data_IF_658404806642
#
_entry.id   IF_658404806642
#
_cell.length_a   1.000
_cell.length_b   1.000
_cell.length_c   1.000
_cell.angle_alpha   90.00
_cell.angle_beta   90.00
_cell.angle_gamma   90.00
#
_symmetry.space_group_name_H-M   'P 1'
#
loop_
_entity.id
_entity.type
_entity.pdbx_description
1 polymer ?
#
# COMPACT_ATOMS: atom_id res chain seq x y z
N UNK A 1 1.33 6.39 -30.51
CA UNK A 1 0.65 5.95 -29.07
C UNK A 1 1.78 6.14 -28.05
N UNK A 2 1.05 7.10 -27.26
CA UNK A 2 1.60 7.70 -26.08
C UNK A 2 1.58 6.68 -25.04
N UNK A 3 2.64 6.59 -24.38
CA UNK A 3 2.43 5.91 -22.62
C UNK A 3 1.86 6.01 -21.93
N UNK A 4 0.30 5.45 -21.24
CA UNK A 4 0.13 5.23 -19.91
C UNK A 4 0.64 6.69 -19.27
N UNK A 5 -0.08 7.37 -18.55
CA UNK A 5 0.57 7.90 -17.51
C UNK A 5 1.08 6.92 -16.12
N UNK A 6 2.41 7.60 -15.50
CA UNK A 6 3.10 7.13 -14.43
C UNK A 6 1.23 6.71 -13.31
N UNK A 7 0.98 5.52 -13.17
CA UNK A 7 -0.05 5.55 -11.99
C UNK A 7 0.82 6.20 -10.32
N UNK A 8 0.36 6.56 -9.92
CA UNK A 8 1.01 7.15 -8.79
C UNK A 8 0.58 5.62 -7.27
N UNK A 9 1.60 6.04 -6.71
CA UNK A 9 2.37 4.66 -5.62
C UNK A 9 1.75 5.15 -4.38
N UNK A 10 0.58 4.37 -3.85
CA UNK A 10 0.57 4.46 -2.33
C UNK A 10 1.36 3.94 -1.71
N UNK A 11 1.53 4.13 -0.41
CA UNK A 11 2.30 3.23 0.71
C UNK A 11 1.56 3.84 2.01
N UNK A 12 1.99 2.80 2.95
CA UNK A 12 0.79 2.59 4.09
C UNK A 12 2.15 2.81 5.42
N UNK A 13 1.82 4.11 6.24
CA UNK A 13 2.72 3.60 7.57
C UNK A 13 2.56 2.59 8.58
N UNK A 14 3.54 2.17 8.70
CA UNK A 14 3.42 1.25 9.75
C UNK A 14 3.08 1.30 11.53
N UNK A 15 3.04 2.26 11.84
CA UNK A 15 2.44 2.54 12.94
C UNK A 15 0.98 3.43 12.96
N UNK A 16 0.70 4.65 12.03
CA UNK A 16 -0.48 5.13 12.23
C UNK A 16 -1.55 4.11 10.97
N UNK A 17 -0.97 3.60 10.21
CA UNK A 17 -1.72 2.40 9.29
C UNK A 17 -2.28 3.59 8.09
N UNK A 18 -1.91 4.74 7.90
CA UNK A 18 -2.31 5.47 6.84
C UNK A 18 -1.67 5.81 5.70
N UNK A 19 -2.29 6.01 5.01
CA UNK A 19 -2.34 5.98 3.44
C UNK A 19 -1.43 7.24 2.88
N UNK A 20 0.24 7.03 2.20
CA UNK A 20 0.94 8.13 2.25
C UNK A 20 1.55 8.13 0.62
N UNK A 21 0.78 8.87 -0.05
CA UNK A 21 1.08 9.11 -1.54
C UNK A 21 2.48 9.35 -1.75
N UNK A 22 3.33 9.12 -1.96
CA UNK A 22 4.83 9.46 -1.99
C UNK A 22 5.52 9.56 -3.66
N UNK A 23 6.13 10.39 -3.98
CA UNK A 23 6.62 10.63 -5.18
C UNK A 23 7.95 9.89 -4.78
N UNK A 24 8.39 10.24 -6.35
CA UNK A 24 10.43 9.35 -5.83
C UNK A 24 11.15 10.34 -5.19
N UNK A 25 10.78 11.66 -5.23
CA UNK A 25 12.21 12.84 -5.13
C UNK A 25 11.54 13.16 -3.49
N UNK A 26 10.54 12.30 -3.06
CA UNK A 26 10.23 13.12 -1.69
C UNK A 26 10.88 12.73 -0.28
N UNK A 27 10.63 13.04 0.69
CA UNK A 27 11.22 12.34 2.23
C UNK A 27 10.17 11.51 2.24
N UNK A 28 10.58 10.03 2.84
CA UNK A 28 9.92 9.04 3.31
C UNK A 28 9.75 9.75 4.59
N UNK A 29 8.20 10.01 4.59
CA UNK A 29 8.18 10.59 6.57
C UNK A 29 6.67 10.89 6.37
N UNK A 30 6.15 10.09 6.81
CA UNK A 30 4.51 10.09 7.43
C UNK A 30 3.80 11.45 8.18
N UNK A 31 2.97 11.60 7.15
CA UNK A 31 2.62 13.12 7.67
C UNK A 31 1.91 13.53 8.91
N UNK A 32 1.38 12.79 9.73
CA UNK A 32 0.33 12.32 10.77
C UNK A 32 1.06 12.26 12.00
N UNK A 33 2.21 10.73 11.69
CA UNK A 33 2.95 10.22 12.84
C UNK A 33 4.70 10.99 13.04
N UNK A 34 5.14 11.71 11.95
CA UNK A 34 6.96 11.61 11.80
C UNK A 34 7.22 10.63 11.69
N UNK A 35 6.72 8.87 11.85
CA UNK A 35 7.21 7.94 11.40
C UNK A 35 8.07 7.93 10.02
N UNK A 36 9.30 7.29 10.04
CA UNK A 36 9.81 7.18 8.75
C UNK A 36 9.82 6.09 7.69
N UNK A 37 9.62 4.72 7.86
CA UNK A 37 8.73 3.03 7.86
C UNK A 37 7.71 3.24 7.80
N UNK A 38 7.72 3.03 5.85
CA UNK A 38 6.21 3.02 5.52
C UNK A 38 6.47 1.94 4.52
N UNK A 39 5.16 1.21 3.79
CA UNK A 39 5.02 0.09 3.40
C UNK A 39 4.69 -0.05 1.97
N UNK A 40 4.49 -0.81 0.89
CA UNK A 40 4.02 -0.15 0.25
C UNK A 40 2.68 -0.87 -0.16
N UNK A 41 1.87 -0.58 -0.57
CA UNK A 41 0.14 -0.93 -0.36
C UNK A 41 0.34 -1.99 -1.17
N UNK A 42 -0.44 -3.12 -1.14
CA UNK A 42 -0.50 -4.44 -2.19
C UNK A 42 -1.37 -4.07 -3.55
N UNK A 43 -0.52 -4.42 -4.46
CA UNK A 43 -1.36 -4.05 -5.92
C UNK A 43 -3.38 -4.76 -5.56
N UNK A 44 -4.01 -4.22 -6.33
CA UNK A 44 -5.42 -5.59 -6.84
C UNK A 44 -5.44 -6.40 -7.59
N UNK A 45 -4.25 -6.82 -8.13
CA UNK A 45 -3.72 -8.15 -8.62
C UNK A 45 -3.79 -8.84 -8.12
N UNK A 46 -4.63 -9.99 -8.39
CA UNK A 46 -4.96 -11.37 -7.90
C UNK A 46 -3.70 -12.45 -8.30
N UNK A 47 -2.96 -12.72 -7.22
CA UNK A 47 -1.79 -13.23 -7.37
C UNK A 47 -2.50 -14.43 -7.59
N UNK A 48 -2.42 -15.75 -8.62
CA UNK A 48 -2.95 -17.22 -7.96
C UNK A 48 -1.65 -17.63 -7.18
N UNK A 49 -1.46 -17.86 -6.53
CA UNK A 49 -0.58 -19.08 -5.93
C UNK A 49 -2.04 -19.86 -5.44
N UNK A 50 -1.48 -21.32 -5.88
CA UNK A 50 -2.27 -22.30 -6.32
C UNK A 50 -3.04 -22.80 -5.53
N UNK A 51 -3.59 -22.42 -3.80
CA UNK A 51 -4.77 -23.20 -2.71
C UNK A 51 -4.88 -21.33 -2.45
N UNK A 52 -6.49 -20.46 -2.21
CA UNK A 52 -6.83 -19.75 -1.17
C UNK A 52 -6.63 -18.26 -2.05
N UNK A 53 -8.19 -17.67 -2.66
CA UNK A 53 -8.55 -16.41 -2.91
C UNK A 53 -8.24 -15.10 -1.71
N UNK A 54 -6.91 -14.52 -1.73
CA UNK A 54 -7.28 -13.67 -1.00
C UNK A 54 -7.44 -12.34 -2.01
N UNK A 55 -8.98 -12.24 -1.67
CA UNK A 55 -9.25 -10.71 -3.02
C UNK A 55 -10.51 -10.17 -2.04
N UNK A 56 -9.56 -8.86 -1.48
CA UNK A 56 -10.96 -7.61 -2.02
C UNK A 56 -11.73 -6.89 -0.86
N UNK A 57 -11.66 -7.46 0.35
CA UNK A 57 -12.56 -6.92 1.55
C UNK A 57 -12.04 -6.16 2.73
N UNK A 58 -10.80 -6.70 2.99
CA UNK A 58 -9.85 -6.04 4.17
C UNK A 58 -9.46 -4.39 3.93
N UNK A 59 -10.39 -3.69 3.32
CA UNK A 59 -10.39 -2.03 3.53
C UNK A 59 -11.01 -1.26 4.22
N UNK A 60 -11.99 -1.74 5.21
CA UNK A 60 -13.03 -1.29 6.21
C UNK A 60 -13.29 -1.57 7.40
N UNK A 61 -12.69 -2.91 8.23
CA UNK A 61 -12.44 -2.65 9.59
C UNK A 61 -11.08 -3.55 10.00
N UNK A 62 -10.08 -3.04 10.34
CA UNK A 62 -9.30 -3.65 11.95
C UNK A 62 -8.58 -4.50 12.04
N UNK A 63 -8.78 -5.22 11.23
CA UNK A 63 -7.84 -6.87 11.41
C UNK A 63 -6.76 -7.02 10.03
N UNK A 64 -5.53 -5.82 10.03
CA UNK A 64 -4.41 -6.94 9.10
C UNK A 64 -4.28 -8.13 9.35
N UNK A 65 -4.41 -8.78 8.46
CA UNK A 65 -4.48 -10.51 8.03
C UNK A 65 -2.91 -10.26 8.05
N UNK A 66 -2.21 -10.40 8.87
CA UNK A 66 -0.95 -10.32 8.86
C UNK A 66 -0.26 -11.32 7.90
N UNK A 67 0.28 -10.68 6.73
CA UNK A 67 1.33 -11.83 5.90
C UNK A 67 2.73 -11.98 6.26
N UNK A 68 3.24 -12.78 7.30
CA UNK A 68 4.03 -13.51 7.74
C UNK A 68 2.93 -14.84 7.07
#
# INVERSE_FOLDING_TARGET
MDPPPPEAVYYICGDCGMEVQLKSNDVIQCRECGYRILYKKRTRRIIDFGLTNVDSLDYSNGRGSRIF
#
